data_IF_801714952487
#
_entry.id   IF_801714952487
#
_cell.length_a   1.000
_cell.length_b   1.000
_cell.length_c   1.000
_cell.angle_alpha   90.00
_cell.angle_beta   90.00
_cell.angle_gamma   90.00
#
_symmetry.space_group_name_H-M   'P 1'
#
loop_
_entity.id
_entity.type
_entity.pdbx_description
1 polymer ?
#
# COMPACT_ATOMS: atom_id res chain seq x y z
N UNK A 1 -2.38 -11.25 23.67
CA UNK A 1 -1.29 -10.17 24.39
C UNK A 1 -1.47 -8.89 24.94
N UNK A 2 -0.16 -8.72 26.14
CA UNK A 2 -0.57 -7.69 26.69
C UNK A 2 -0.63 -6.29 26.29
N UNK A 3 -1.02 -4.78 26.80
CA UNK A 3 -0.64 -3.60 26.04
C UNK A 3 1.00 -3.28 26.26
N UNK A 4 1.34 -3.49 27.06
CA UNK A 4 3.27 -3.30 27.16
C UNK A 4 4.29 -4.25 26.23
N UNK A 5 3.52 -5.60 25.74
CA UNK A 5 4.13 -6.09 24.33
C UNK A 5 3.83 -5.55 23.05
N UNK A 6 2.32 -5.39 23.21
CA UNK A 6 1.77 -4.48 21.97
C UNK A 6 2.57 -3.07 21.63
N UNK A 7 2.80 -2.04 22.71
CA UNK A 7 3.68 -1.03 23.27
C UNK A 7 4.50 -0.91 22.42
N UNK A 8 5.52 -2.22 22.76
CA UNK A 8 7.04 -2.75 22.38
C UNK A 8 7.08 -2.91 20.93
N UNK A 9 6.13 -3.52 20.29
CA UNK A 9 5.91 -3.89 19.21
C UNK A 9 6.29 -2.52 17.96
N UNK A 10 5.36 -1.59 18.77
CA UNK A 10 4.75 -0.39 17.94
C UNK A 10 5.92 0.36 18.04
N UNK A 11 6.17 0.45 19.19
CA UNK A 11 7.92 1.30 19.08
C UNK A 11 8.94 0.66 18.37
N UNK A 12 9.14 -0.55 18.38
CA UNK A 12 9.58 -1.14 17.57
C UNK A 12 9.46 -1.27 15.74
N UNK A 13 8.19 -1.03 15.36
CA UNK A 13 8.22 -0.40 14.43
C UNK A 13 8.69 0.91 13.91
N UNK A 14 7.97 1.87 14.79
CA UNK A 14 8.50 3.46 14.90
C UNK A 14 9.91 3.70 14.75
N UNK A 15 10.77 3.04 15.76
CA UNK A 15 11.80 3.08 16.25
C UNK A 15 12.97 2.48 14.74
N UNK A 16 12.49 1.69 14.01
CA UNK A 16 13.22 1.09 13.01
C UNK A 16 12.52 2.23 12.35
N UNK A 17 13.65 2.59 11.82
CA UNK A 17 13.44 3.93 10.18
C UNK A 17 13.74 3.27 9.21
N UNK A 18 13.04 1.64 9.30
CA UNK A 18 13.07 0.40 8.57
C UNK A 18 13.77 -0.65 8.63
N UNK A 19 15.10 -0.59 9.62
CA UNK A 19 16.56 -1.86 9.98
C UNK A 19 15.70 -2.74 10.27
N UNK A 20 14.59 -3.36 10.46
CA UNK A 20 14.32 -4.54 11.54
C UNK A 20 13.82 -5.44 10.56
N UNK A 21 13.32 -5.09 9.38
CA UNK A 21 12.41 -6.23 8.33
C UNK A 21 12.81 -5.17 6.92
N UNK A 22 13.61 -5.98 5.90
CA UNK A 22 14.14 -5.39 4.48
C UNK A 22 12.52 -4.73 3.72
N UNK A 23 11.12 -5.38 4.21
CA UNK A 23 9.57 -4.75 4.52
C UNK A 23 9.22 -3.86 4.87
N UNK A 24 9.53 -3.21 6.34
CA UNK A 24 9.32 -1.77 6.97
C UNK A 24 10.24 -0.70 5.74
N UNK A 25 11.82 -1.37 5.68
CA UNK A 25 12.05 -0.39 4.39
C UNK A 25 12.07 -0.15 3.14
N UNK A 26 11.20 -0.86 2.79
CA UNK A 26 10.63 -1.06 1.69
C UNK A 26 9.77 0.26 1.20
N UNK A 27 9.11 0.30 2.04
CA UNK A 27 7.83 1.31 2.11
C UNK A 27 8.14 2.59 2.09
N UNK A 28 9.47 3.10 2.73
CA UNK A 28 9.68 4.05 3.10
C UNK A 28 10.61 4.24 2.16
N UNK A 29 11.90 3.61 1.53
CA UNK A 29 12.01 3.50 0.85
C UNK A 29 11.30 3.99 -0.62
N UNK A 30 10.40 3.33 -0.47
CA UNK A 30 9.39 3.28 -1.58
C UNK A 30 8.86 5.09 -2.11
N UNK A 31 8.36 5.34 -0.15
CA UNK A 31 7.66 6.90 -0.64
C UNK A 31 8.81 7.93 -1.57
N UNK A 32 10.14 7.76 -0.19
CA UNK A 32 11.43 8.83 -0.91
C UNK A 32 11.56 8.91 -2.13
N UNK A 33 11.51 7.21 -3.04
CA UNK A 33 11.78 6.95 -4.63
C UNK A 33 11.14 7.82 -5.52
N UNK A 34 9.42 7.33 -4.66
CA UNK A 34 8.66 8.24 -5.90
C UNK A 34 8.13 9.16 -5.27
N UNK A 35 8.94 10.16 -4.06
CA UNK A 35 8.52 11.79 -3.98
C UNK A 35 9.72 12.17 -5.34
N UNK A 36 10.53 11.56 -5.41
CA UNK A 36 12.10 11.79 -5.96
C UNK A 36 11.45 12.09 -7.71
N UNK A 37 10.36 11.56 -7.65
CA UNK A 37 10.17 11.46 -9.50
C UNK A 37 8.98 12.39 -9.90
N UNK A 38 9.06 12.87 -11.43
CA UNK A 38 8.21 13.55 -11.98
C UNK A 38 6.49 12.69 -11.60
N UNK A 39 5.74 13.58 -11.52
CA UNK A 39 4.28 12.54 -11.72
C UNK A 39 4.10 12.09 -12.97
N UNK A 40 4.58 12.15 -13.91
CA UNK A 40 4.60 11.41 -14.93
C UNK A 40 5.24 10.41 -14.99
N UNK A 41 6.36 10.02 -14.55
CA UNK A 41 7.69 9.19 -14.31
C UNK A 41 6.81 8.02 -13.02
N UNK A 42 6.38 8.77 -12.39
CA UNK A 42 5.35 8.55 -11.01
C UNK A 42 4.24 7.34 -11.38
N UNK A 43 3.46 7.73 -12.05
CA UNK A 43 2.33 7.09 -12.99
C UNK A 43 2.86 5.95 -13.81
N UNK A 44 3.59 5.91 -14.25
CA UNK A 44 4.85 5.31 -15.24
C UNK A 44 4.98 3.95 -14.44
N UNK A 45 5.84 4.05 -13.69
CA UNK A 45 6.34 3.23 -13.23
C UNK A 45 5.16 2.29 -11.71
N UNK A 46 4.10 2.83 -11.02
CA UNK A 46 3.24 2.65 -10.50
C UNK A 46 2.53 1.27 -11.57
N UNK A 47 1.67 1.56 -12.50
CA UNK A 47 1.22 1.16 -13.25
C UNK A 47 2.29 -0.05 -13.80
N UNK A 48 3.48 0.10 -13.97
CA UNK A 48 4.11 -1.03 -14.57
C UNK A 48 4.38 -1.90 -13.23
N UNK A 49 3.98 -1.61 -12.04
CA UNK A 49 4.27 -2.46 -10.81
C UNK A 49 5.80 -2.40 -10.51
N UNK A 50 6.70 -1.45 -11.08
CA UNK A 50 8.26 -1.06 -10.72
C UNK A 50 8.71 0.05 -9.37
N UNK A 51 9.33 -0.26 -8.79
CA UNK A 51 9.97 0.60 -8.01
C UNK A 51 11.59 0.86 -8.25
N UNK A 52 12.05 1.78 -8.03
CA UNK A 52 13.60 2.26 -7.86
C UNK A 52 14.11 1.74 -6.99
N UNK A 53 15.61 0.96 -7.40
CA UNK A 53 16.10 0.24 -6.39
C UNK A 53 17.30 1.13 -5.98
N UNK A 54 18.21 0.83 -5.53
CA UNK A 54 19.26 1.87 -4.75
C UNK A 54 20.61 1.64 -5.71
N UNK A 55 20.32 0.50 -6.69
CA UNK A 55 21.53 0.75 -7.88
C UNK A 55 21.02 1.48 -8.43
N UNK A 56 19.78 2.51 -8.77
CA UNK A 56 19.67 3.46 -9.58
C UNK A 56 18.77 3.05 -10.50
N UNK A 57 18.50 1.47 -10.73
CA UNK A 57 17.75 0.84 -11.49
C UNK A 57 16.17 0.48 -10.91
N UNK A 58 15.03 0.10 -12.08
CA UNK A 58 13.59 -0.12 -11.84
C UNK A 58 13.97 -1.44 -11.69
N UNK A 59 12.96 -1.89 -10.89
CA UNK A 59 12.75 -3.67 -10.92
C UNK A 59 11.88 -3.93 -10.28
N UNK A 60 10.80 -5.04 -11.08
CA UNK A 60 9.43 -5.64 -10.47
C UNK A 60 9.21 -5.46 -8.92
N UNK A 61 8.28 -4.68 -8.41
CA UNK A 61 7.85 -4.80 -7.04
C UNK A 61 7.72 -6.44 -6.50
N UNK A 62 8.18 -6.89 -5.26
CA UNK A 62 7.72 -8.13 -4.78
C UNK A 62 6.10 -8.19 -4.75
N UNK A 63 5.32 -7.47 -4.61
CA UNK A 63 4.15 -7.61 -4.09
C UNK A 63 3.20 -8.17 -6.32
N UNK A 64 3.85 -7.70 -7.08
CA UNK A 64 3.88 -7.40 -8.06
C UNK A 64 4.11 -8.77 -9.40
N UNK A 65 5.45 -9.18 -8.66
CA UNK A 65 5.71 -10.62 -9.51
C UNK A 65 5.00 -11.35 -9.72
N UNK A 66 4.07 -12.05 -9.37
CA UNK A 66 3.05 -12.54 -9.89
C UNK A 66 1.92 -12.47 -10.34
N UNK A 67 1.96 -11.31 -10.80
CA UNK A 67 0.90 -10.80 -12.09
C UNK A 67 2.07 -10.95 -13.49
N UNK A 68 3.60 -10.70 -13.28
CA UNK A 68 3.92 -10.84 -14.35
C UNK A 68 4.50 -10.01 -14.86
N UNK A 69 6.28 -9.75 -15.52
CA UNK A 69 6.03 -8.72 -16.52
C UNK A 69 5.39 -8.08 -17.29
N UNK A 70 5.68 -9.83 -18.09
CA UNK A 70 4.96 -9.05 -19.93
C UNK A 70 3.18 -8.45 -19.61
N UNK A 71 2.69 -9.25 -18.55
CA UNK A 71 1.40 -8.67 -18.01
C UNK A 71 1.19 -6.86 -17.73
N UNK A 72 2.32 -6.89 -16.87
CA UNK A 72 2.37 -5.49 -16.10
C UNK A 72 2.93 -4.19 -17.83
N UNK A 73 3.82 -4.78 -18.73
CA UNK A 73 3.89 -4.13 -19.58
C UNK A 73 2.62 -3.91 -20.38
N UNK A 74 2.11 -5.22 -20.69
CA UNK A 74 0.59 -4.82 -21.63
C UNK A 74 -0.20 -4.11 -21.11
N UNK A 75 -0.59 -3.78 -19.92
CA UNK A 75 -1.66 -2.97 -19.05
C UNK A 75 -1.02 -1.43 -19.46
N UNK A 76 0.11 -1.03 -18.82
CA UNK A 76 0.59 -0.02 -19.04
C UNK A 76 0.79 0.48 -20.16
N UNK A 77 0.81 -0.36 -21.69
CA UNK A 77 0.88 0.14 -22.88
C UNK A 77 -0.90 0.37 -23.42
N UNK A 78 -1.45 -0.17 -22.67
CA UNK A 78 -3.02 -0.14 -22.54
C UNK A 78 -3.86 1.03 -22.34
N UNK A 79 -2.45 1.94 -21.93
CA UNK A 79 -3.27 2.85 -20.88
C UNK A 79 -3.55 4.32 -21.57
N UNK A 80 -4.92 4.62 -22.35
CA UNK A 80 -5.09 5.84 -22.90
C UNK A 80 -4.68 6.82 -22.49
N UNK A 81 -4.26 8.17 -23.40
CA UNK A 81 -4.16 9.62 -23.05
C UNK A 81 -5.23 10.18 -21.60
N UNK A 82 -6.55 9.62 -22.39
CA UNK A 82 -7.54 10.41 -21.05
C UNK A 82 -7.19 9.97 -19.57
N UNK A 83 -7.08 8.03 -20.17
CA UNK A 83 -6.76 7.66 -18.27
C UNK A 83 -6.04 8.19 -17.69
N UNK A 84 -4.12 8.75 -17.91
CA UNK A 84 -3.44 9.28 -17.79
C UNK A 84 -3.79 11.22 -17.21
N UNK A 85 -4.51 11.40 -18.06
CA UNK A 85 -4.41 12.60 -17.94
C UNK A 85 -5.58 12.90 -16.49
N UNK A 86 -6.58 12.00 -16.73
CA UNK A 86 -7.33 11.99 -15.10
C UNK A 86 -6.50 11.21 -13.73
N UNK A 87 -5.35 10.23 -13.76
CA UNK A 87 -5.02 9.88 -12.97
C UNK A 87 -4.05 11.21 -12.58
N UNK A 88 -3.40 12.52 -13.60
CA UNK A 88 -2.37 13.14 -13.16
C UNK A 88 -3.51 14.73 -12.57
N UNK A 89 -4.77 15.05 -12.90
CA UNK A 89 -5.93 15.59 -12.65
C UNK A 89 -6.68 14.91 -11.27
N UNK A 90 -6.39 14.19 -10.81
CA UNK A 90 -7.01 13.69 -9.87
C UNK A 90 -6.63 14.21 -8.36
N UNK A 91 -7.77 14.74 -7.39
CA UNK A 91 -7.70 15.52 -6.45
C UNK A 91 -7.17 14.76 -5.06
N UNK A 92 -7.29 13.50 -5.34
CA UNK A 92 -6.86 12.48 -3.90
C UNK A 92 -6.81 11.64 -3.92
N UNK A 93 -6.71 10.54 -3.11
CA UNK A 93 -6.24 9.12 -3.32
C UNK A 93 -7.29 7.95 -3.74
N UNK A 94 -8.64 8.71 -3.49
CA UNK A 94 -10.20 7.90 -3.80
C UNK A 94 -10.35 8.01 -5.39
N UNK A 95 -10.08 9.23 -6.30
CA UNK A 95 -10.20 9.37 -7.62
C UNK A 95 -9.29 8.64 -8.14
N UNK A 96 -7.69 8.56 -7.91
CA UNK A 96 -6.70 7.92 -7.93
C UNK A 96 -6.87 6.26 -8.16
N UNK A 97 -7.46 5.79 -6.90
CA UNK A 97 -7.42 4.21 -6.99
C UNK A 97 -9.13 4.26 -7.41
N UNK A 98 -10.11 4.94 -7.62
CA UNK A 98 -10.95 5.03 -8.64
C UNK A 98 -10.72 4.86 -10.46
N UNK A 99 -9.93 5.30 -10.89
CA UNK A 99 -8.94 5.06 -11.99
C UNK A 99 -8.65 4.40 -12.16
N UNK A 100 -7.83 4.02 -10.81
CA UNK A 100 -7.07 2.25 -11.10
C UNK A 100 -7.48 1.38 -10.90
N UNK A 101 -8.65 1.31 -10.34
CA UNK A 101 -9.85 0.05 -10.30
C UNK A 101 -10.47 -0.29 -11.27
N UNK A 102 -10.93 0.95 -11.80
CA UNK A 102 -11.50 0.81 -13.37
C UNK A 102 -10.72 -0.23 -14.33
N UNK A 103 -9.16 0.07 -14.30
CA UNK A 103 -8.14 -0.59 -15.25
C UNK A 103 -8.52 -1.82 -14.96
N UNK A 104 -8.31 -2.35 -13.93
CA UNK A 104 -8.33 -3.97 -12.73
C UNK A 104 -9.70 -4.54 -13.39
N UNK A 105 -10.47 -3.62 -12.89
CA UNK A 105 -11.91 -4.24 -13.62
C UNK A 105 -12.41 -4.49 -15.16
N UNK A 106 -11.44 -4.16 -16.09
CA UNK A 106 -11.85 -4.44 -17.20
C UNK A 106 -11.48 -6.13 -17.83
N UNK A 107 -12.36 -6.47 -18.28
CA UNK A 107 -11.97 -7.99 -18.91
C UNK A 107 -11.32 -8.39 -19.48
N UNK A 108 -10.57 -7.73 -20.19
CA UNK A 108 -9.20 -7.70 -21.05
C UNK A 108 -7.84 -6.81 -20.60
N UNK A 109 -8.18 -5.82 -19.85
CA UNK A 109 -6.70 -5.37 -19.50
C UNK A 109 -6.41 -5.61 -18.14
N UNK A 110 -7.77 -5.87 -17.47
CA UNK A 110 -7.85 -6.19 -15.72
C UNK A 110 -7.20 -7.56 -15.38
N UNK A 111 -7.65 -8.63 -16.14
CA UNK A 111 -7.09 -10.10 -16.26
C UNK A 111 -5.97 -9.99 -15.36
N UNK A 112 -6.11 -10.81 -13.93
CA UNK A 112 -4.72 -11.53 -13.26
C UNK A 112 -4.28 -9.87 -12.54
N UNK A 113 -4.59 -8.75 -12.66
CA UNK A 113 -3.77 -7.68 -12.03
C UNK A 113 -4.28 -8.12 -10.33
N UNK A 114 -5.76 -8.24 -10.13
CA UNK A 114 -6.33 -8.27 -8.44
C UNK A 114 -5.92 -7.19 -7.71
N UNK A 115 -6.64 -7.09 -6.51
CA UNK A 115 -7.12 -5.84 -5.59
C UNK A 115 -5.49 -5.71 -5.01
N UNK A 116 -4.62 -6.31 -5.36
CA UNK A 116 -3.19 -5.92 -4.53
C UNK A 116 -2.67 -4.73 -5.41
N UNK A 117 -2.70 -4.88 -6.83
CA UNK A 117 -1.96 -4.29 -7.84
C UNK A 117 -3.06 -2.83 -7.52
N UNK A 118 -4.29 -2.87 -7.75
CA UNK A 118 -4.79 -1.61 -7.97
C UNK A 118 -4.89 -0.52 -6.50
N UNK A 119 -4.15 -1.31 -5.60
CA UNK A 119 -4.28 -0.71 -4.21
C UNK A 119 -2.41 -0.07 -3.80
N UNK A 120 -1.85 -0.82 -4.49
CA UNK A 120 -0.25 -0.45 -4.37
C UNK A 120 -0.34 0.79 -5.71
N UNK A 121 -0.17 0.63 -6.58
CA UNK A 121 -0.55 1.43 -7.75
C UNK A 121 -0.81 3.22 -7.42
N UNK A 122 -2.15 2.60 -7.09
CA UNK A 122 -2.91 4.15 -6.15
C UNK A 122 -1.51 4.39 -5.40
N UNK A 123 -1.54 3.80 -4.54
CA UNK A 123 -0.65 4.47 -3.18
C UNK A 123 1.00 4.69 -3.99
N UNK A 124 1.57 4.10 -4.59
CA UNK A 124 2.65 5.10 -5.44
C UNK A 124 2.42 6.25 -5.72
N UNK A 125 1.42 6.73 -6.41
CA UNK A 125 1.26 7.72 -7.49
C UNK A 125 0.85 8.86 -6.17
N UNK A 126 -0.03 8.54 -4.96
CA UNK A 126 -0.69 9.10 -3.53
C UNK A 126 0.93 9.51 -3.41
N UNK A 127 1.77 8.57 -2.59
CA UNK A 127 3.02 9.28 -2.56
C UNK A 127 3.21 10.15 -3.01
N UNK A 128 3.80 9.90 -4.55
CA UNK A 128 4.34 11.13 -4.96
C UNK A 128 3.69 12.74 -4.91
N UNK A 129 2.00 12.79 -4.92
CA UNK A 129 1.32 13.66 -4.74
C UNK A 129 1.27 14.50 -3.20
N UNK A 130 1.86 13.69 -2.29
CA UNK A 130 2.56 14.10 -1.07
C UNK A 130 1.58 13.76 0.30
N UNK A 131 1.28 14.78 1.04
CA UNK A 131 0.25 13.47 2.37
C UNK A 131 -1.33 13.96 2.46
N UNK A 132 -1.73 15.20 1.86
CA UNK A 132 -3.11 15.67 1.09
C UNK A 132 -3.74 14.22 0.28
N UNK A 133 -3.24 13.37 -0.43
CA UNK A 133 -3.01 12.48 -1.45
C UNK A 133 -3.12 11.10 -0.61
N UNK A 134 -3.09 11.16 1.00
CA UNK A 134 -2.78 9.84 1.26
C UNK A 134 -4.14 8.97 1.73
N UNK A 135 -4.23 7.65 1.60
CA UNK A 135 -5.59 7.15 1.99
C UNK A 135 -6.22 7.61 3.30
N UNK A 136 -7.36 7.94 3.36
CA UNK A 136 -7.57 8.17 4.66
C UNK A 136 -8.53 6.85 5.59
N UNK A 137 -8.26 5.63 4.87
CA UNK A 137 -8.69 4.26 5.49
C UNK A 137 -7.47 3.79 5.42
N UNK A 138 -7.49 2.54 6.65
CA UNK A 138 -6.52 1.31 6.33
C UNK A 138 -7.20 0.34 4.75
N UNK A 139 -6.42 0.05 4.29
CA UNK A 139 -7.31 -0.53 3.28
C UNK A 139 -6.74 -2.33 3.02
N UNK A 140 -6.94 -3.03 3.75
CA UNK A 140 -6.80 -4.77 4.28
C UNK A 140 -6.79 -5.32 3.28
N UNK A 141 -5.84 -5.97 2.86
CA UNK A 141 -5.17 -6.77 1.96
C UNK A 141 -5.37 -8.48 2.42
N UNK A 142 -5.24 -9.42 1.81
CA UNK A 142 -5.66 -10.78 3.02
C UNK A 142 -4.86 -11.33 3.70
N UNK A 143 -3.54 -10.59 3.72
CA UNK A 143 -2.66 -11.11 5.16
C UNK A 143 -2.62 -10.24 6.22
N UNK A 144 -2.60 -8.41 6.17
CA UNK A 144 -3.01 -7.87 7.07
C UNK A 144 -4.82 -7.75 7.86
N UNK A 145 -5.50 -8.03 6.41
CA UNK A 145 -6.95 -8.96 7.24
C UNK A 145 -7.20 -9.97 8.05
N UNK A 146 -6.29 -10.53 7.84
CA UNK A 146 -6.07 -11.59 9.11
C UNK A 146 -5.86 -11.37 10.33
N UNK A 147 -4.67 -10.11 10.57
CA UNK A 147 -3.98 -9.85 11.24
C UNK A 147 -5.10 -8.96 12.16
N UNK A 148 -5.83 -8.06 11.55
CA UNK A 148 -6.79 -6.72 11.49
C UNK A 148 -8.17 -7.85 12.20
N UNK A 149 -8.51 -8.84 11.87
CA UNK A 149 -9.47 -9.88 12.67
C UNK A 149 -9.17 -10.19 13.71
N UNK A 150 -7.99 -10.99 14.36
CA UNK A 150 -7.24 -10.92 15.54
C UNK A 150 -7.54 -9.81 16.57
N UNK A 151 -6.68 -8.89 16.23
CA UNK A 151 -6.79 -7.62 17.07
C UNK A 151 -7.98 -7.21 17.06
N UNK A 152 -8.91 -7.05 15.91
CA UNK A 152 -10.17 -6.60 16.52
C UNK A 152 -10.97 -7.52 17.53
N UNK A 153 -11.25 -8.67 17.39
CA UNK A 153 -11.83 -9.93 17.88
C UNK A 153 -12.79 -9.86 17.06
N UNK A 154 -12.56 -9.74 15.98
CA UNK A 154 -13.94 -9.72 14.48
C UNK A 154 -13.60 -10.52 13.73
N UNK A 155 -15.07 -11.65 13.47
CA UNK A 155 -14.74 -12.69 12.71
C UNK A 155 -15.19 -12.00 11.11
N UNK A 156 -15.78 -10.97 10.57
CA UNK A 156 -16.24 -10.44 9.72
C UNK A 156 -14.85 -9.18 9.65
N UNK A 157 -14.72 -8.59 9.07
CA UNK A 157 -14.21 -7.08 8.29
C UNK A 157 -14.20 -6.68 7.27
N UNK A 158 -14.64 -5.33 7.13
CA UNK A 158 -14.63 -4.53 5.74
C UNK A 158 -13.35 -4.61 4.97
N UNK A 159 -12.76 -4.22 4.04
CA UNK A 159 -11.75 -4.33 3.12
C UNK A 159 -10.95 -2.54 3.52
N UNK A 160 -12.21 -2.12 4.14
CA UNK A 160 -12.06 -0.82 4.70
C UNK A 160 -11.86 -0.79 5.85
N UNK A 161 -11.16 -0.05 7.13
CA UNK A 161 -11.29 -0.09 8.45
C UNK A 161 -10.71 1.50 9.05
N UNK A 162 -11.45 1.91 9.91
CA UNK A 162 -11.23 3.12 10.08
C UNK A 162 -9.57 2.89 11.41
N UNK A 163 -8.93 4.44 11.67
CA UNK A 163 -7.66 4.23 12.39
C UNK A 163 -8.13 3.79 13.73
N UNK A 164 -9.14 4.69 13.79
CA UNK A 164 -9.96 4.62 15.25
C UNK A 164 -10.80 3.64 15.83
N UNK A 165 -10.88 2.49 15.05
CA UNK A 165 -11.10 0.86 15.46
C UNK A 165 -10.14 0.23 16.05
N UNK A 166 -8.66 0.62 15.97
CA UNK A 166 -7.20 0.06 16.70
C UNK A 166 -7.24 0.54 17.89
N UNK A 167 -6.41 -0.44 18.72
CA UNK A 167 -5.86 0.33 20.04
C UNK A 167 -5.15 1.69 20.01
N UNK A 168 -5.35 2.67 20.99
CA UNK A 168 -4.40 3.83 20.58
C UNK A 168 -3.41 3.73 20.61
N UNK A 169 -2.73 2.72 21.10
CA UNK A 169 -1.34 2.03 20.33
C UNK A 169 -0.87 2.20 19.04
N UNK A 170 -2.03 1.38 18.25
CA UNK A 170 -1.66 1.40 17.01
C UNK A 170 -1.39 2.72 16.21
N UNK A 171 -2.57 3.82 16.85
CA UNK A 171 -2.95 4.48 16.32
C UNK A 171 -2.52 5.69 15.96
N UNK A 172 -1.19 6.08 17.27
CA UNK A 172 0.12 6.62 16.94
C UNK A 172 1.06 6.48 15.90
N UNK A 173 0.74 5.40 15.23
CA UNK A 173 1.30 5.25 13.32
C UNK A 173 0.52 6.35 12.78
N UNK A 174 0.64 7.40 12.19
CA UNK A 174 -0.09 8.53 12.01
C UNK A 174 -0.58 8.24 10.20
N UNK A 175 0.07 7.47 9.61
CA UNK A 175 -0.49 7.02 8.27
C UNK A 175 -1.12 5.82 8.02
N UNK A 176 -3.01 5.89 7.42
CA UNK A 176 -3.50 4.30 7.59
C UNK A 176 -2.74 3.22 6.73
N UNK A 177 -1.56 3.73 5.65
CA UNK A 177 -1.03 2.82 5.00
C UNK A 177 0.17 2.57 5.44
N UNK A 178 0.74 2.96 6.68
CA UNK A 178 2.05 2.40 7.48
C UNK A 178 1.22 1.20 8.18
N UNK A 179 -0.10 2.10 8.35
CA UNK A 179 -0.96 0.68 9.76
C UNK A 179 -0.91 -0.67 8.72
N UNK A 180 -1.42 -0.12 7.81
CA UNK A 180 -1.49 -1.76 7.23
C UNK A 180 -0.04 -2.74 6.65
N UNK A 181 0.58 -1.73 7.11
CA UNK A 181 1.83 -2.08 6.36
C UNK A 181 2.57 -3.06 7.90
N UNK A 182 2.00 -2.33 8.98
CA UNK A 182 2.38 -2.77 10.39
C UNK A 182 1.79 -4.10 10.54
N UNK A 183 0.49 -4.13 10.18
CA UNK A 183 -0.17 -5.34 10.24
C UNK A 183 0.08 -6.69 9.30
N UNK A 184 0.97 -6.29 8.01
CA UNK A 184 1.29 -7.26 6.78
C UNK A 184 2.91 -7.72 8.01
N UNK A 185 3.36 -7.28 8.27
CA UNK A 185 4.99 -7.69 8.80
C UNK A 185 5.05 -7.99 10.05
N UNK A 186 4.21 -7.63 10.97
CA UNK A 186 3.86 -7.86 12.17
C UNK A 186 2.63 -9.19 12.44
N UNK A 187 2.71 -9.48 11.29
CA UNK A 187 1.23 -10.64 10.86
C UNK A 187 1.34 -11.53 12.19
N UNK A 188 2.36 -12.51 11.75
CA UNK A 188 3.05 -14.03 12.77
C UNK A 188 3.02 -13.53 14.42
N UNK A 189 2.96 -12.23 14.75
CA UNK A 189 3.22 -11.73 16.47
C UNK A 189 2.26 -11.19 16.87
N UNK A 190 1.31 -10.78 16.14
CA UNK A 190 0.20 -10.13 16.63
C UNK A 190 -1.03 -11.01 16.62
N UNK A 191 -1.51 -10.89 18.06
CA UNK A 191 -2.13 -11.86 18.40
C UNK A 191 -3.83 -10.47 19.21
N UNK A 192 -4.84 -11.21 19.60
CA UNK A 192 -5.93 -10.33 20.44
C UNK A 192 -5.38 -9.48 21.53
N UNK A 193 -5.48 -8.46 21.72
CA UNK A 193 -5.23 -7.50 22.90
C UNK A 193 -5.57 -8.17 24.14
N UNK A 194 -5.30 -8.31 25.30
CA UNK A 194 -6.15 -8.45 26.91
C UNK A 194 -5.59 -7.22 27.59
N UNK A 195 -7.06 -6.58 27.80
CA UNK A 195 -7.31 -5.32 28.47
C UNK A 195 -6.71 -5.54 29.77
#
# INVERSE_FOLDING_TARGET
MNVDELSNIVNQYLKSDGSWDKTCQALINTKERYEALSLEEAIKHAVNGRTLKESGNFDLDRHQYRIGRSRLDYVYNSITQEEFDKMKQASNFKEIYQIIDAIRLDPIRGFRLGDLWSYDTALRISLNRGASFYPKYIYLHADPKKCAKRILKRSRLSRKVEVENFHEKIQTIKEPYLIENFLCVWNDKLTAIEE
#
